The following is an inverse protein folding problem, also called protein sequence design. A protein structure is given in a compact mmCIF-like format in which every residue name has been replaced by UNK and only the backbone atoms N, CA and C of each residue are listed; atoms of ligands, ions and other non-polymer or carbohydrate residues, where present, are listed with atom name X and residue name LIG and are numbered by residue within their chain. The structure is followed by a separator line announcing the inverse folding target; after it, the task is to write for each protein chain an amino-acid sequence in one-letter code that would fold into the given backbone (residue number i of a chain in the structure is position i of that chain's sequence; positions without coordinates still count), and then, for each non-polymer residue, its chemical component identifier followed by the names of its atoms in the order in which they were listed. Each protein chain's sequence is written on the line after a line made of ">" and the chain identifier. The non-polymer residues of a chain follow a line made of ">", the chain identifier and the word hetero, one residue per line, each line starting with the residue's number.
data_IF_120625962232
#
_entry.id   IF_120625962232
#
_cell.length_a   1.000
_cell.length_b   1.000
_cell.length_c   1.000
_cell.angle_alpha   90.00
_cell.angle_beta   90.00
_cell.angle_gamma   90.00
#
_symmetry.space_group_name_H-M   'P 1'
#
loop_
_entity.id
_entity.type
_entity.pdbx_description
1 polymer ?
#
# COMPACT_ATOMS: atom_id res chain seq x y z
N UNK A 1 24.84 21.16 49.36
CA UNK A 1 24.88 20.33 48.42
C UNK A 1 24.16 18.68 48.31
N UNK A 2 24.13 17.95 48.99
CA UNK A 2 23.72 16.56 48.96
C UNK A 2 22.39 16.39 48.00
N UNK A 3 21.41 17.37 49.42
CA UNK A 3 19.72 17.36 49.30
C UNK A 3 19.55 17.58 48.02
N UNK A 4 20.18 18.64 47.60
CA UNK A 4 20.10 19.38 45.98
C UNK A 4 19.86 18.42 45.31
N UNK A 5 20.99 17.83 44.99
CA UNK A 5 21.10 16.55 44.04
C UNK A 5 20.38 15.43 44.30
N UNK A 6 19.80 14.66 45.26
CA UNK A 6 18.55 13.69 45.69
C UNK A 6 17.41 14.40 45.08
N UNK A 7 17.66 15.66 44.75
CA UNK A 7 16.27 15.99 44.30
C UNK A 7 16.07 16.27 42.82
N UNK A 8 17.32 16.64 42.38
CA UNK A 8 17.24 16.65 40.97
C UNK A 8 17.10 15.30 40.18
N UNK A 9 18.05 14.55 41.13
CA UNK A 9 17.97 12.55 40.40
C UNK A 9 16.26 12.47 40.66
N UNK A 10 15.42 12.39 41.82
CA UNK A 10 13.78 12.45 41.68
C UNK A 10 13.21 12.88 40.73
N UNK A 11 13.67 13.97 40.46
CA UNK A 11 13.09 14.53 38.76
C UNK A 11 13.21 14.03 38.07
N UNK A 12 14.28 13.77 37.81
CA UNK A 12 15.25 12.85 36.39
C UNK A 12 14.10 12.26 36.09
N UNK A 13 14.08 10.88 37.25
CA UNK A 13 13.62 9.54 37.53
C UNK A 13 12.07 9.67 36.62
N UNK A 14 11.39 10.78 37.75
CA UNK A 14 10.07 11.17 37.30
C UNK A 14 9.51 11.34 35.68
N UNK A 15 10.30 12.18 35.16
CA UNK A 15 10.27 13.02 33.82
C UNK A 15 11.12 11.96 32.86
N UNK A 16 11.43 10.70 33.30
CA UNK A 16 12.12 9.74 32.51
C UNK A 16 10.55 8.65 32.26
N UNK A 17 10.16 8.43 33.08
CA UNK A 17 8.76 7.64 33.13
C UNK A 17 7.49 8.14 32.41
N UNK A 18 7.08 9.26 32.71
CA UNK A 18 6.16 9.85 31.68
C UNK A 18 6.91 9.29 30.19
N UNK A 19 8.03 9.95 29.77
CA UNK A 19 8.26 9.45 28.35
C UNK A 19 8.09 8.25 27.74
N UNK A 20 8.15 7.13 28.86
CA UNK A 20 8.86 6.09 28.87
C UNK A 20 6.76 5.63 28.19
N UNK A 21 6.12 6.03 28.85
CA UNK A 21 4.76 5.93 28.69
C UNK A 21 3.66 6.15 27.50
N UNK A 22 4.42 7.71 27.55
CA UNK A 22 4.03 8.52 26.03
C UNK A 22 4.39 7.30 24.52
N UNK A 23 5.13 6.76 25.16
CA UNK A 23 5.26 5.57 23.33
C UNK A 23 4.85 4.75 23.55
N UNK A 24 3.73 4.21 24.04
CA UNK A 24 2.63 3.10 24.41
C UNK A 24 1.37 3.54 23.97
N UNK A 25 1.19 3.52 22.97
CA UNK A 25 -0.33 3.42 22.29
C UNK A 25 -0.63 2.54 22.21
N UNK A 26 -1.82 1.79 23.27
CA UNK A 26 -2.36 0.50 22.81
C UNK A 26 -3.08 0.49 21.39
N UNK A 27 -2.67 0.13 21.31
CA UNK A 27 -3.92 -0.77 19.99
C UNK A 27 -5.33 -0.48 20.92
N UNK A 28 -5.96 -0.29 20.71
CA UNK A 28 -7.49 -0.60 21.53
C UNK A 28 -7.98 -1.72 21.01
N UNK A 29 -8.16 -2.71 21.59
CA UNK A 29 -8.75 -4.21 20.87
C UNK A 29 -9.94 -3.51 20.32
N UNK A 30 -10.30 -4.29 19.08
CA UNK A 30 -11.40 -3.70 18.36
C UNK A 30 -12.32 -4.77 18.97
N UNK A 31 -13.64 -3.86 19.48
CA UNK A 31 -14.67 -5.16 20.25
C UNK A 31 -16.01 -4.99 19.04
N UNK A 32 -16.44 -6.09 18.33
CA UNK A 32 -17.99 -6.16 17.63
C UNK A 32 -18.82 -5.49 18.41
N UNK A 33 -19.50 -4.22 17.54
CA UNK A 33 -20.65 -4.29 18.02
C UNK A 33 -21.75 -5.08 18.72
N UNK A 34 -22.77 -4.67 19.34
CA UNK A 34 -23.77 -5.59 19.54
C UNK A 34 -24.19 -6.33 18.26
N UNK A 35 -24.50 -5.34 17.53
CA UNK A 35 -25.60 -5.70 15.88
C UNK A 35 -24.65 -6.44 15.01
N UNK A 36 -23.20 -6.51 15.64
CA UNK A 36 -22.34 -7.13 14.45
C UNK A 36 -22.67 -8.25 14.21
N UNK A 37 -22.54 -8.46 12.55
CA UNK A 37 -22.66 -9.68 11.96
C UNK A 37 -21.95 -10.66 12.77
N UNK A 38 -22.11 -12.05 12.34
CA UNK A 38 -22.08 -12.91 13.38
C UNK A 38 -20.29 -13.28 12.47
N UNK A 39 -20.15 -13.22 11.31
CA UNK A 39 -18.51 -13.44 10.93
C UNK A 39 -17.69 -12.10 11.51
N UNK A 40 -18.19 -11.53 12.12
CA UNK A 40 -17.78 -10.07 12.83
C UNK A 40 -17.42 -10.87 14.12
N UNK A 41 -18.29 -10.86 15.03
CA UNK A 41 -18.03 -11.32 16.27
C UNK A 41 -17.32 -12.74 16.41
N UNK A 42 -17.18 -13.56 15.60
CA UNK A 42 -16.19 -14.83 15.60
C UNK A 42 -14.58 -14.45 14.72
N UNK A 43 -14.72 -13.57 14.20
CA UNK A 43 -13.35 -12.69 13.52
C UNK A 43 -12.60 -12.02 15.04
N UNK A 44 -13.52 -11.01 16.00
CA UNK A 44 -12.56 -10.82 16.61
C UNK A 44 -12.97 -11.61 18.42
N UNK A 45 -13.68 -12.24 18.23
CA UNK A 45 -13.82 -13.25 19.15
C UNK A 45 -12.49 -14.52 19.28
N UNK A 46 -11.75 -14.45 18.36
CA UNK A 46 -10.18 -14.85 18.57
C UNK A 46 -10.13 -16.68 18.30
N UNK A 47 -11.11 -17.27 19.06
CA UNK A 47 -11.72 -19.01 18.71
C UNK A 47 -11.85 -19.43 18.06
N UNK A 48 -12.29 -18.80 16.77
CA UNK A 48 -12.60 -19.16 15.31
C UNK A 48 -11.64 -19.56 14.53
N UNK A 49 -12.11 -20.97 14.15
CA UNK A 49 -10.71 -20.94 12.66
C UNK A 49 -11.29 -20.13 11.56
N UNK A 50 -10.15 -19.91 10.81
CA UNK A 50 -10.08 -18.78 9.00
C UNK A 50 -11.28 -19.45 8.41
N UNK A 51 -11.20 -20.28 8.01
CA UNK A 51 -12.06 -21.14 7.35
C UNK A 51 -13.78 -20.97 7.59
N UNK A 52 -14.00 -20.72 8.91
CA UNK A 52 -14.71 -20.96 9.85
C UNK A 52 -15.50 -18.98 9.52
N UNK A 53 -14.92 -18.28 9.48
CA UNK A 53 -14.65 -16.83 9.86
C UNK A 53 -14.72 -16.75 8.17
N UNK A 54 -14.30 -17.15 7.27
CA UNK A 54 -14.33 -16.80 5.23
C UNK A 54 -15.84 -17.39 5.10
N UNK A 55 -16.31 -18.46 5.72
CA UNK A 55 -17.53 -19.13 4.87
C UNK A 55 -18.78 -18.49 5.82
N UNK A 56 -18.38 -17.80 6.71
CA UNK A 56 -19.75 -16.76 7.65
C UNK A 56 -19.74 -15.34 6.53
N UNK A 57 -18.44 -14.66 6.29
CA UNK A 57 -18.31 -13.82 5.48
C UNK A 57 -18.72 -13.77 4.40
N UNK A 58 -18.67 -15.12 3.79
CA UNK A 58 -19.33 -15.29 2.12
C UNK A 58 -20.29 -15.82 2.14
N UNK A 59 -21.36 -16.21 3.42
CA UNK A 59 -22.94 -16.67 3.48
C UNK A 59 -23.29 -14.83 3.89
N UNK A 60 -22.84 -13.68 4.26
CA UNK A 60 -23.31 -12.87 4.88
C UNK A 60 -23.68 -11.71 3.56
N UNK A 61 -22.40 -11.90 2.60
CA UNK A 61 -22.13 -11.24 1.58
C UNK A 61 -23.37 -11.78 0.40
N UNK A 62 -23.30 -12.99 0.50
CA UNK A 62 -24.40 -13.48 -0.89
C UNK A 62 -25.75 -12.80 -0.44
N UNK A 63 -26.08 -12.14 0.81
CA UNK A 63 -27.67 -11.96 0.84
C UNK A 63 -27.69 -10.43 1.39
N UNK A 64 -25.95 -10.05 1.38
CA UNK A 64 -26.20 -8.29 1.70
C UNK A 64 -25.77 -7.99 0.91
N UNK A 65 -25.67 -6.39 0.13
CA UNK A 65 -24.53 -5.36 -0.47
C UNK A 65 -23.12 -5.30 0.38
N UNK A 66 -22.26 -5.57 -0.16
CA UNK A 66 -21.00 -5.36 -0.20
C UNK A 66 -20.65 -3.80 0.22
N UNK A 67 -20.38 -3.10 1.46
CA UNK A 67 -20.19 -2.34 2.00
C UNK A 67 -18.53 -2.40 2.60
N UNK A 68 -17.83 -1.53 2.52
CA UNK A 68 -16.41 -1.21 2.95
C UNK A 68 -16.39 -0.57 4.33
N UNK A 69 -16.31 -0.95 5.11
CA UNK A 69 -16.24 -0.73 6.83
C UNK A 69 -14.80 -1.26 7.61
N UNK A 70 -14.65 -0.44 8.77
CA UNK A 70 -13.66 -1.27 9.72
C UNK A 70 -13.47 -2.13 9.74
N UNK A 71 -14.29 -3.71 9.67
CA UNK A 71 -14.25 -5.34 10.13
C UNK A 71 -14.03 -5.81 8.96
N UNK A 72 -14.59 -4.72 7.33
CA UNK A 72 -14.01 -5.56 6.46
C UNK A 72 -12.85 -5.42 6.01
N UNK A 73 -11.85 -4.33 6.31
CA UNK A 73 -10.64 -3.87 6.10
C UNK A 73 -9.77 -4.46 7.46
N UNK A 74 -10.33 -4.90 8.47
CA UNK A 74 -9.53 -6.02 9.36
C UNK A 74 -9.93 -7.50 8.98
N UNK A 75 -11.08 -8.26 8.43
CA UNK A 75 -11.02 -8.92 7.96
C UNK A 75 -10.21 -9.77 6.83
N UNK A 76 -9.85 -8.16 5.89
CA UNK A 76 -8.74 -8.53 4.56
C UNK A 76 -7.97 -8.30 5.29
N UNK A 77 -7.00 -7.56 6.22
CA UNK A 77 -5.67 -7.89 6.73
C UNK A 77 -5.43 -8.67 7.45
N UNK A 78 -6.44 -9.38 8.39
CA UNK A 78 -6.41 -10.61 9.03
C UNK A 78 -6.38 -11.64 8.13
N UNK A 79 -6.91 -12.35 7.18
CA UNK A 79 -7.03 -12.89 6.33
C UNK A 79 -5.77 -12.95 5.23
N UNK A 80 -5.30 -12.11 5.11
CA UNK A 80 -3.70 -11.81 4.60
C UNK A 80 -2.99 -12.48 5.48
N UNK A 81 -2.60 -12.04 6.41
CA UNK A 81 -1.43 -12.02 7.63
C UNK A 81 -1.75 -14.05 7.93
N UNK A 82 -2.98 -14.13 7.84
CA UNK A 82 -2.87 -15.73 7.80
C UNK A 82 -2.25 -16.77 6.57
N UNK A 83 -2.93 -16.06 5.44
CA UNK A 83 -2.40 -16.95 4.37
C UNK A 83 -1.04 -16.52 3.79
N UNK A 84 -0.56 -15.53 3.61
CA UNK A 84 0.91 -14.99 3.43
C UNK A 84 1.48 -15.86 4.37
N UNK A 85 2.59 -16.89 4.33
CA UNK A 85 3.73 -17.03 5.02
C UNK A 85 4.43 -15.77 5.45
N UNK A 86 5.26 -16.24 6.80
CA UNK A 86 6.40 -14.84 7.05
C UNK A 86 6.69 -14.95 6.32
N UNK A 87 7.20 -14.01 5.50
CA UNK A 87 8.60 -13.46 4.67
C UNK A 87 9.79 -13.90 5.15
N UNK A 88 10.31 -15.13 4.99
CA UNK A 88 11.56 -15.31 5.68
C UNK A 88 12.70 -14.34 4.67
N UNK A 89 12.92 -13.34 5.94
CA UNK A 89 14.35 -12.59 4.92
C UNK A 89 15.60 -12.70 5.18
N UNK A 90 15.92 -13.36 3.98
CA UNK A 90 17.47 -14.12 3.90
C UNK A 90 18.29 -12.48 4.51
N UNK A 91 19.47 -13.18 5.05
CA UNK A 91 20.25 -12.68 5.02
C UNK A 91 20.98 -11.68 4.00
N UNK A 92 21.04 -12.06 3.49
CA UNK A 92 21.41 -10.85 1.96
C UNK A 92 20.49 -10.01 0.98
N UNK A 93 19.20 -10.46 2.13
CA UNK A 93 18.11 -9.40 2.00
C UNK A 93 18.47 -8.31 3.13
N UNK A 94 18.41 -8.91 4.50
CA UNK A 94 18.51 -8.00 5.49
C UNK A 94 19.85 -6.83 5.01
N UNK A 95 20.84 -7.43 4.67
CA UNK A 95 22.46 -6.79 4.90
C UNK A 95 22.06 -5.67 3.92
N UNK A 96 21.40 -6.32 2.86
CA UNK A 96 20.89 -4.98 1.17
C UNK A 96 19.98 -4.17 1.92
N UNK A 97 18.72 -4.61 2.81
CA UNK A 97 18.09 -3.55 3.13
C UNK A 97 18.66 -2.04 3.94
N UNK A 98 19.36 -2.68 4.98
CA UNK A 98 20.08 -1.32 5.98
C UNK A 98 20.95 -0.76 5.29
N UNK A 99 21.69 -1.22 3.55
CA UNK A 99 22.43 -0.77 2.98
C UNK A 99 21.50 0.59 2.51
N UNK A 100 20.43 -0.01 2.00
CA UNK A 100 19.36 0.87 1.37
C UNK A 100 18.32 1.73 2.40
N UNK A 101 18.67 1.35 3.75
CA UNK A 101 18.02 2.43 4.11
C UNK A 101 18.80 3.52 4.78
N UNK A 102 19.83 3.18 5.11
CA UNK A 102 20.98 4.31 4.94
C UNK A 102 21.16 5.19 3.66
N UNK A 103 20.81 4.57 2.29
CA UNK A 103 20.63 5.65 1.12
C UNK A 103 19.42 6.66 0.94
N UNK A 104 18.17 5.85 1.89
CA UNK A 104 16.94 6.78 1.69
C UNK A 104 17.22 7.82 2.96
N UNK A 105 18.75 8.28 3.70
CA UNK A 105 18.60 9.22 4.66
C UNK A 105 19.34 10.45 3.74
N UNK A 106 19.37 10.84 2.56
CA UNK A 106 19.77 11.77 1.34
C UNK A 106 18.68 12.83 1.59
N UNK A 107 18.98 13.92 0.99
CA UNK A 107 17.89 15.17 0.85
C UNK A 107 17.38 14.11 -0.63
N UNK A 108 16.00 13.95 -0.60
CA UNK A 108 15.54 14.17 -1.68
C UNK A 108 15.40 15.26 -2.75
N UNK A 109 15.89 14.76 -3.90
CA UNK A 109 16.28 15.37 -5.28
C UNK A 109 15.08 15.11 -6.11
N UNK A 110 14.66 16.34 -6.87
CA UNK A 110 14.44 15.72 -8.32
C UNK A 110 14.58 15.00 -9.24
N UNK A 111 14.41 13.87 -9.38
CA UNK A 111 14.42 13.03 -10.77
C UNK A 111 14.65 13.84 -12.14
N UNK A 112 15.61 14.95 -12.30
CA UNK A 112 15.25 15.28 -13.83
C UNK A 112 14.02 16.44 -14.14
N UNK A 113 14.03 16.80 -15.27
CA UNK A 113 13.15 18.00 -15.73
C UNK A 113 12.07 16.96 -15.92
N UNK A 114 11.35 17.19 -15.40
CA UNK A 114 9.61 16.70 -15.57
C UNK A 114 9.02 17.51 -16.57
N UNK A 115 9.48 17.46 -17.56
CA UNK A 115 8.52 18.43 -18.27
C UNK A 115 7.46 17.61 -19.03
N UNK A 116 5.75 17.99 -18.37
CA UNK A 116 4.70 17.62 -18.63
C UNK A 116 4.66 17.81 -20.19
N UNK A 117 4.38 16.69 -21.08
CA UNK A 117 4.44 16.69 -22.21
C UNK A 117 3.18 16.16 -22.71
N UNK A 118 2.22 17.00 -23.13
CA UNK A 118 0.68 17.53 -23.47
C UNK A 118 0.43 16.46 -24.50
N UNK A 119 1.53 15.85 -25.71
CA UNK A 119 1.04 14.94 -26.63
C UNK A 119 1.69 13.86 -26.62
N UNK A 120 2.65 13.38 -25.49
CA UNK A 120 2.76 12.23 -24.84
C UNK A 120 1.51 11.61 -24.39
N UNK A 121 1.67 12.75 -23.19
CA UNK A 121 0.42 12.11 -22.13
C UNK A 121 -0.94 12.09 -22.67
N UNK A 122 -1.58 12.26 -23.78
CA UNK A 122 -2.90 12.12 -24.35
C UNK A 122 -2.48 11.18 -25.52
N UNK A 123 -1.47 10.65 -26.00
CA UNK A 123 -1.32 9.41 -26.84
C UNK A 123 -0.81 9.60 -28.05
N UNK A 124 -0.91 10.65 -28.34
CA UNK A 124 -1.01 11.50 -29.93
C UNK A 124 0.08 10.48 -30.75
N UNK A 125 1.12 10.09 -30.53
CA UNK A 125 2.02 9.34 -31.28
C UNK A 125 1.18 8.04 -32.49
N UNK A 126 0.61 9.08 -33.19
CA UNK A 126 0.10 8.36 -34.41
C UNK A 126 0.33 9.25 -35.61
N UNK A 127 1.57 10.05 -35.58
CA UNK A 127 1.90 10.63 -37.01
C UNK A 127 2.85 10.04 -37.54
N UNK A 128 2.30 9.62 -38.65
CA UNK A 128 2.57 8.78 -39.72
C UNK A 128 3.92 9.68 -40.38
N UNK A 129 4.94 8.84 -39.94
CA UNK A 129 6.27 9.47 -40.63
C UNK A 129 6.13 10.29 -42.03
N UNK A 130 6.24 11.24 -42.13
CA UNK A 130 6.17 11.66 -43.83
C UNK A 130 7.62 11.71 -44.62
N UNK A 131 7.80 11.68 -45.63
CA UNK A 131 9.00 11.53 -46.34
C UNK A 131 10.41 12.08 -45.85
N UNK A 132 10.35 12.61 -45.35
CA UNK A 132 11.62 13.34 -45.02
C UNK A 132 12.58 12.54 -44.18
N UNK A 133 11.58 11.71 -42.96
CA UNK A 133 11.96 10.60 -42.34
C UNK A 133 12.68 9.30 -42.66
N UNK A 134 11.68 8.73 -43.53
CA UNK A 134 12.30 7.45 -44.14
C UNK A 134 13.24 7.65 -45.35
N UNK A 135 13.69 8.73 -45.92
CA UNK A 135 14.33 8.85 -47.32
C UNK A 135 14.05 8.05 -48.42
N UNK A 136 12.70 8.18 -48.45
CA UNK A 136 12.07 7.89 -50.02
C UNK A 136 11.89 9.10 -51.05
N UNK A 137 12.54 8.17 -52.07
CA UNK A 137 12.62 9.40 -53.28
C UNK A 137 10.80 10.09 -53.33
N UNK A 138 11.24 11.24 -54.04
CA UNK A 138 9.41 12.22 -54.44
C UNK A 138 8.81 10.61 -55.08
N UNK A 139 7.61 10.79 -54.91
CA UNK A 139 6.46 9.18 -55.76
C UNK A 139 5.48 9.57 -54.78
N UNK A 140 4.38 8.64 -55.58
CA UNK A 140 2.69 8.87 -54.95
C UNK A 140 2.81 7.18 -54.70
N UNK A 141 2.80 6.97 -52.71
CA UNK A 141 2.58 5.82 -52.20
C UNK A 141 1.35 5.36 -51.52
N UNK A 142 0.81 4.23 -51.82
CA UNK A 142 -0.24 4.05 -50.65
C UNK A 142 -0.22 3.00 -49.55
N UNK A 143 -1.02 3.48 -48.29
CA UNK A 143 -0.56 3.30 -47.29
C UNK A 143 -1.44 1.97 -47.16
N UNK A 144 -0.92 0.73 -46.81
CA UNK A 144 -1.57 0.09 -46.16
C UNK A 144 -1.69 -0.11 -45.25
N UNK A 145 -2.71 -0.37 -44.29
CA UNK A 145 -2.93 -0.63 -42.32
C UNK A 145 -3.48 -2.20 -42.24
N UNK A 146 -2.85 -2.91 -42.01
CA UNK A 146 -3.04 -4.56 -41.64
C UNK A 146 -2.71 -4.36 -40.10
N UNK A 147 -3.85 -4.85 -39.58
CA UNK A 147 -3.42 -5.47 -38.28
C UNK A 147 -4.60 -4.79 -37.45
N UNK A 148 -5.35 -4.39 -37.30
CA UNK A 148 -5.69 -3.61 -36.67
C UNK A 148 -7.48 -3.94 -36.25
N UNK A 149 -6.99 -5.25 -35.71
CA UNK A 149 -9.06 -6.13 -35.26
C UNK A 149 -8.91 -5.96 -33.58
N UNK A 150 -9.80 -5.19 -33.06
CA UNK A 150 -10.00 -5.57 -31.59
C UNK A 150 -10.35 -4.10 -31.17
N UNK A 151 -11.18 -3.74 -29.91
CA UNK A 151 -11.96 -2.39 -29.40
C UNK A 151 -10.82 -1.91 -28.20
N UNK A 152 -10.03 -0.89 -28.24
CA UNK A 152 -9.07 -0.30 -27.38
C UNK A 152 -10.17 0.71 -26.15
N UNK A 153 -10.22 0.83 -25.23
CA UNK A 153 -10.48 1.53 -24.03
C UNK A 153 -9.38 2.29 -23.23
N UNK A 154 -9.87 3.50 -23.19
CA UNK A 154 -9.29 4.48 -23.23
C UNK A 154 -9.78 4.83 -21.83
N UNK A 155 -9.46 4.52 -20.37
CA UNK A 155 -9.56 4.90 -19.26
C UNK A 155 -9.12 6.56 -18.40
N UNK A 156 -9.98 7.64 -18.20
CA UNK A 156 -9.73 8.65 -17.86
C UNK A 156 -8.95 9.05 -16.68
#
# INVERSE_FOLDING_TARGET
>A
MQLTQSRLLIFVCLAYTTIAHAQFVPQTPYRPSDEAPTWVRMMYGGLAKPERVRAAYEAYYATHSFEKNRDTQFYKRWMRNIELPTASVSRAYSAAHTVNANRMTGEWNEMGPWSYDPEVALGRLTQLRTELDLGLPAGVYHLRVEGMSGVKWAIR
#
